data_IF_968087961246
#
_entry.id   IF_968087961246
#
_cell.length_a   1.000
_cell.length_b   1.000
_cell.length_c   1.000
_cell.angle_alpha   90.00
_cell.angle_beta   90.00
_cell.angle_gamma   90.00
#
_symmetry.space_group_name_H-M   'P 1'
#
loop_
_entity.id
_entity.type
_entity.pdbx_description
1 polymer ?
#
# COMPACT_ATOMS: atom_id res chain seq x y z
N UNK A 1 -24.98 14.02 34.85
CA UNK A 1 -25.69 14.21 33.91
C UNK A 1 -25.18 14.56 32.58
N UNK A 2 -23.99 13.82 31.63
CA UNK A 2 -23.13 14.50 31.02
C UNK A 2 -23.55 14.05 29.76
N UNK A 3 -23.98 15.13 28.53
CA UNK A 3 -24.29 15.00 27.38
C UNK A 3 -23.09 14.40 26.69
N UNK A 4 -23.86 13.13 26.09
CA UNK A 4 -22.79 12.31 25.11
C UNK A 4 -22.56 13.13 24.12
N UNK A 5 -21.33 12.91 24.42
CA UNK A 5 -20.78 13.48 22.52
C UNK A 5 -20.55 12.67 21.22
N UNK A 6 -21.05 13.75 20.32
CA UNK A 6 -20.95 12.74 19.10
C UNK A 6 -19.78 12.35 18.86
N UNK A 7 -19.76 10.77 18.23
CA UNK A 7 -18.27 10.12 17.87
C UNK A 7 -17.41 10.58 17.24
N UNK A 8 -16.18 9.94 18.21
CA UNK A 8 -14.75 10.61 17.02
C UNK A 8 -14.48 9.95 15.80
N UNK A 9 -14.90 10.47 14.88
CA UNK A 9 -14.10 10.00 13.68
C UNK A 9 -12.59 10.43 13.75
N UNK A 10 -11.60 9.68 14.46
CA UNK A 10 -10.67 10.27 14.22
C UNK A 10 -9.87 11.41 13.23
N UNK A 11 -9.29 11.97 13.36
CA UNK A 11 -9.05 13.09 12.43
C UNK A 11 -8.04 12.53 11.28
N UNK A 12 -8.09 11.87 10.26
CA UNK A 12 -6.86 11.69 9.50
C UNK A 12 -6.31 12.50 9.12
N UNK A 13 -4.86 13.06 8.99
CA UNK A 13 -4.15 13.36 9.30
C UNK A 13 -3.59 12.89 7.45
N UNK A 14 -3.24 14.20 6.74
CA UNK A 14 -3.44 14.35 5.43
C UNK A 14 -1.72 13.90 5.35
N UNK A 15 -1.45 12.98 4.39
CA UNK A 15 -0.15 12.62 4.24
C UNK A 15 0.65 12.82 2.71
N UNK A 16 1.34 13.99 2.63
CA UNK A 16 2.11 14.34 1.62
C UNK A 16 2.62 12.84 0.39
N UNK A 17 2.12 12.80 -0.95
CA UNK A 17 2.41 11.98 -1.36
C UNK A 17 4.01 11.35 -1.55
N UNK A 18 4.89 12.42 -1.28
CA UNK A 18 6.11 11.90 -1.67
C UNK A 18 6.92 11.30 -0.23
N UNK A 19 5.96 11.29 1.32
CA UNK A 19 6.16 10.72 2.19
C UNK A 19 6.52 8.98 1.83
N UNK A 20 7.57 8.46 2.77
CA UNK A 20 7.52 7.08 2.64
C UNK A 20 6.37 6.67 3.62
N UNK A 21 6.02 5.69 2.42
CA UNK A 21 5.04 4.71 3.24
C UNK A 21 5.68 3.01 3.65
N UNK A 22 6.49 2.33 2.96
CA UNK A 22 6.39 1.16 3.27
C UNK A 22 7.94 1.05 2.56
N UNK A 23 8.41 -0.16 2.85
CA UNK A 23 9.97 -0.39 3.21
C UNK A 23 9.92 -2.18 2.57
N UNK A 24 10.82 -2.60 1.88
CA UNK A 24 10.71 -3.90 1.52
C UNK A 24 12.18 -4.69 1.32
N UNK A 25 12.55 -5.36 2.56
CA UNK A 25 14.03 -5.26 2.67
C UNK A 25 14.05 -6.74 1.72
N UNK A 26 15.39 -6.58 1.13
CA UNK A 26 15.81 -7.76 0.11
C UNK A 26 17.17 -8.44 0.64
N UNK A 27 16.79 -9.93 1.00
CA UNK A 27 18.16 -10.64 1.60
C UNK A 27 19.56 -10.32 0.83
N UNK A 28 19.24 -9.18 -0.32
CA UNK A 28 20.90 -8.78 -0.84
C UNK A 28 21.93 -10.24 -0.62
N UNK A 29 21.98 -11.02 -1.88
CA UNK A 29 23.14 -11.89 -2.36
C UNK A 29 24.56 -11.60 -2.09
N UNK A 30 24.37 -10.03 -2.03
CA UNK A 30 25.98 -9.98 -2.07
C UNK A 30 26.34 -8.79 -1.17
N UNK A 31 25.62 -8.69 -0.32
CA UNK A 31 25.94 -7.84 1.05
C UNK A 31 25.21 -8.00 2.13
N UNK A 32 25.21 -6.37 2.63
CA UNK A 32 24.22 -5.84 3.77
C UNK A 32 23.20 -5.91 3.25
N UNK A 33 21.84 -6.39 3.80
CA UNK A 33 20.12 -6.47 3.01
C UNK A 33 20.15 -4.74 2.97
N UNK A 34 19.04 -4.80 1.68
CA UNK A 34 19.02 -3.00 0.98
C UNK A 34 17.30 -3.23 1.51
N UNK A 35 16.69 -2.35 1.83
CA UNK A 35 15.75 -1.94 1.79
C UNK A 35 15.02 -0.83 0.40
N UNK A 36 14.23 -1.31 -0.04
CA UNK A 36 13.68 -0.59 -1.56
C UNK A 36 12.34 -0.24 -0.97
N UNK A 37 12.39 1.48 -0.63
CA UNK A 37 11.39 2.42 0.27
C UNK A 37 10.38 3.17 -1.06
N UNK A 38 9.30 2.78 -0.82
CA UNK A 38 8.19 3.43 -1.32
C UNK A 38 7.51 3.95 -0.82
N UNK A 39 6.67 5.38 -1.58
CA UNK A 39 6.22 6.14 -1.63
C UNK A 39 4.62 6.28 -1.23
N UNK A 40 3.89 6.80 -0.41
CA UNK A 40 2.59 6.95 -0.65
C UNK A 40 1.90 7.37 -1.99
N UNK A 41 2.81 8.29 -2.75
CA UNK A 41 2.98 8.41 -4.28
C UNK A 41 2.77 7.25 -5.23
N UNK A 42 3.58 6.05 -4.79
CA UNK A 42 4.49 4.85 -5.76
C UNK A 42 2.64 3.84 -6.31
N UNK A 43 1.83 3.39 -4.68
CA UNK A 43 0.86 3.04 -5.54
C UNK A 43 0.24 3.59 -6.59
N UNK A 44 -0.23 5.05 -6.46
CA UNK A 44 -0.68 5.25 -7.28
C UNK A 44 -0.23 5.05 -9.38
N UNK A 45 1.19 4.92 -9.00
CA UNK A 45 2.11 4.34 -10.13
C UNK A 45 1.42 3.05 -10.65
N UNK A 46 1.38 1.95 -9.37
CA UNK A 46 1.53 0.41 -9.67
C UNK A 46 0.01 0.60 -9.74
N UNK A 47 -1.17 0.85 -9.71
CA UNK A 47 -2.39 1.20 -10.12
C UNK A 47 -2.75 1.69 -11.43
N UNK A 48 -1.95 2.26 -11.79
CA UNK A 48 -2.36 2.79 -13.21
C UNK A 48 -1.64 1.95 -14.07
N UNK A 49 -0.67 1.70 -13.47
CA UNK A 49 0.15 0.70 -14.55
C UNK A 49 -0.61 -0.96 -14.69
N UNK A 50 -0.32 -1.20 -13.60
CA UNK A 50 -0.91 -2.68 -13.13
C UNK A 50 -2.69 -2.66 -13.24
N UNK A 51 -3.07 -2.50 -12.58
CA UNK A 51 -4.61 -2.51 -12.48
C UNK A 51 -5.46 -1.95 -13.78
N UNK A 52 -4.98 -0.69 -13.98
CA UNK A 52 -5.72 -0.06 -15.01
C UNK A 52 -5.60 -0.51 -16.57
N UNK A 53 -4.19 -0.76 -16.72
CA UNK A 53 -3.70 -0.64 -18.50
C UNK A 53 -3.48 -2.73 -18.40
N UNK A 54 -2.48 -2.95 -18.05
CA UNK A 54 -2.09 -4.14 -18.04
C UNK A 54 -3.24 -5.34 -17.87
N UNK A 55 -4.41 -5.51 -16.40
CA UNK A 55 -4.69 -6.35 -16.09
C UNK A 55 -6.27 -5.37 -16.42
N UNK A 56 -7.16 -4.33 -16.57
CA UNK A 56 -7.88 -3.82 -16.74
C UNK A 56 -8.96 -4.67 -15.21
N UNK A 57 -8.57 -4.55 -14.42
CA UNK A 57 -9.42 -4.99 -13.32
C UNK A 57 -10.66 -3.66 -13.00
N UNK A 58 -11.46 -4.68 -13.03
CA UNK A 58 -13.35 -3.97 -12.96
C UNK A 58 -13.30 -4.40 -11.39
N UNK A 59 -14.51 -3.63 -10.81
CA UNK A 59 -14.86 -3.50 -9.20
C UNK A 59 -15.53 -5.52 -9.28
N UNK A 60 -15.63 -6.11 -10.02
CA UNK A 60 -16.63 -7.71 -10.23
C UNK A 60 -15.10 -8.39 -9.99
N UNK A 61 -13.81 -8.24 -10.09
CA UNK A 61 -12.53 -9.03 -10.09
C UNK A 61 -11.86 -9.11 -8.73
N UNK A 62 -11.65 -10.18 -8.40
CA UNK A 62 -11.32 -11.16 -7.17
C UNK A 62 -9.90 -10.92 -7.58
N UNK A 63 -8.96 -10.15 -6.26
CA UNK A 63 -7.69 -10.54 -6.00
C UNK A 63 -7.27 -11.53 -5.17
N UNK A 64 -6.58 -12.74 -5.18
CA UNK A 64 -6.17 -13.42 -4.50
C UNK A 64 -4.62 -12.83 -4.00
N UNK A 65 -4.15 -12.64 -3.04
CA UNK A 65 -2.79 -12.50 -2.55
C UNK A 65 -2.26 -14.22 -1.77
N UNK A 66 -1.66 -14.66 -2.29
CA UNK A 66 -1.10 -15.65 -1.52
C UNK A 66 0.23 -15.40 -0.99
N UNK A 67 0.93 -14.08 -1.38
CA UNK A 67 2.13 -13.67 -0.71
C UNK A 67 1.95 -13.58 0.72
N UNK A 68 3.17 -13.69 1.59
CA UNK A 68 3.24 -12.65 3.05
C UNK A 68 3.40 -11.41 2.54
N UNK A 69 2.89 -11.38 3.71
CA UNK A 69 3.01 -9.42 3.50
C UNK A 69 4.41 -8.63 3.85
N UNK A 70 5.42 -9.62 3.90
CA UNK A 70 6.30 -8.87 3.76
C UNK A 70 7.14 -8.50 2.65
N UNK A 71 6.74 -9.69 1.59
CA UNK A 71 6.53 -9.16 0.33
C UNK A 71 6.29 -8.14 -0.54
N UNK A 72 6.69 -7.61 -1.26
CA UNK A 72 6.25 -5.69 -2.31
C UNK A 72 5.17 -6.74 -2.68
N UNK A 73 5.25 -7.80 -3.29
CA UNK A 73 4.09 -8.40 -4.21
C UNK A 73 2.43 -8.76 -3.70
N UNK A 74 2.90 -8.86 -2.20
CA UNK A 74 1.58 -9.25 -1.08
C UNK A 74 0.83 -7.70 -1.27
N UNK A 75 0.84 -6.40 -1.21
CA UNK A 75 0.40 -5.06 -1.44
C UNK A 75 -0.50 -4.24 -2.60
N UNK A 76 -0.17 -5.62 -4.03
CA UNK A 76 -0.34 -4.77 -5.25
C UNK A 76 -1.93 -5.26 -5.61
N UNK A 77 -2.44 -7.11 -4.46
CA UNK A 77 -4.04 -6.98 -5.03
C UNK A 77 -5.05 -6.19 -3.87
N UNK A 78 -4.53 -5.96 -3.20
CA UNK A 78 -5.59 -5.35 -2.03
C UNK A 78 -6.27 -3.84 -2.40
N UNK A 79 -5.95 -3.31 -3.98
CA UNK A 79 -6.59 -2.04 -3.71
C UNK A 79 -8.20 -2.48 -4.47
#
# INVERSE_FOLDING_TARGET
MGASQPGQTGGLRAVDRRCPAYGTYTSGTTGAPKAALHRHGDVWAFIDAMCRNALRLTPDDVGLSIARMYFAYALGPVC
#
